data_IF_185207639157
#
_entry.id   IF_185207639157
#
_cell.length_a   1.000
_cell.length_b   1.000
_cell.length_c   1.000
_cell.angle_alpha   90.00
_cell.angle_beta   90.00
_cell.angle_gamma   90.00
#
_symmetry.space_group_name_H-M   'P 1'
#
loop_
_entity.id
_entity.type
_entity.pdbx_description
1 polymer ?
#
# COMPACT_ATOMS: atom_id res chain seq x y z
N UNK A 1 3.16 -20.29 -13.68
CA UNK A 1 4.82 -19.03 -13.86
C UNK A 1 4.34 -18.49 -15.37
N UNK A 2 3.19 -17.68 -14.87
CA UNK A 2 2.97 -16.78 -16.26
C UNK A 2 2.37 -15.74 -15.99
N UNK A 3 2.89 -14.94 -16.81
CA UNK A 3 2.81 -13.71 -17.96
C UNK A 3 2.70 -12.51 -16.87
N UNK A 4 3.99 -12.50 -16.42
CA UNK A 4 4.97 -10.64 -16.03
C UNK A 4 5.37 -9.99 -16.92
N UNK A 5 5.08 -10.04 -18.52
CA UNK A 5 6.45 -9.73 -19.31
C UNK A 5 5.44 -8.85 -20.61
N UNK A 6 4.32 -8.48 -20.79
CA UNK A 6 3.75 -7.94 -21.82
C UNK A 6 3.08 -6.71 -21.67
N UNK A 7 3.03 -6.27 -19.83
CA UNK A 7 1.69 -4.45 -19.72
C UNK A 7 3.15 -3.61 -20.22
N UNK A 8 2.95 -3.42 -21.90
CA UNK A 8 3.38 -1.70 -22.33
C UNK A 8 2.45 -1.30 -22.12
N UNK A 9 3.02 0.22 -20.60
CA UNK A 9 2.26 1.06 -20.76
C UNK A 9 1.37 2.02 -22.05
N UNK A 10 -0.05 2.06 -21.81
CA UNK A 10 -0.49 2.94 -23.14
C UNK A 10 0.22 4.11 -22.99
N UNK A 11 0.28 4.75 -24.40
CA UNK A 11 0.96 6.25 -24.34
C UNK A 11 0.20 7.11 -24.42
N UNK A 12 0.05 8.75 -23.85
CA UNK A 12 -0.34 9.43 -23.69
C UNK A 12 -1.46 10.35 -24.28
N UNK A 13 -2.66 10.54 -24.09
CA UNK A 13 -4.25 11.51 -24.54
C UNK A 13 -4.75 11.49 -23.19
N UNK A 14 -5.11 12.90 -23.02
CA UNK A 14 -5.91 13.12 -22.54
C UNK A 14 -6.79 11.87 -21.65
N UNK A 15 -7.55 11.40 -22.14
CA UNK A 15 -8.26 10.12 -22.05
C UNK A 15 -7.25 8.56 -21.82
N UNK A 16 -6.09 8.56 -21.94
CA UNK A 16 -5.09 7.55 -22.09
C UNK A 16 -4.35 7.92 -20.69
N UNK A 17 -4.09 9.04 -20.18
CA UNK A 17 -4.01 9.17 -19.11
C UNK A 17 -4.85 8.90 -17.52
N UNK A 18 -5.75 9.29 -18.03
CA UNK A 18 -7.19 8.71 -16.64
C UNK A 18 -6.90 7.14 -17.06
N UNK A 19 -7.33 6.62 -18.35
CA UNK A 19 -7.08 5.17 -18.41
C UNK A 19 -6.12 4.44 -18.03
N UNK A 20 -4.99 4.88 -18.02
CA UNK A 20 -3.29 4.39 -17.86
C UNK A 20 -3.64 4.27 -16.03
N UNK A 21 -4.01 5.41 -15.15
CA UNK A 21 -4.19 5.56 -13.75
C UNK A 21 -5.22 4.83 -13.00
N UNK A 22 -6.35 4.47 -14.37
CA UNK A 22 -6.87 3.35 -13.58
C UNK A 22 -6.73 1.93 -13.60
N UNK A 23 -5.83 2.16 -14.91
CA UNK A 23 -5.37 0.45 -15.00
C UNK A 23 -4.54 0.23 -13.91
N UNK A 24 -3.50 1.11 -13.80
CA UNK A 24 -2.36 0.86 -12.42
C UNK A 24 -3.18 0.67 -11.42
N UNK A 25 -4.05 1.77 -11.16
CA UNK A 25 -4.87 1.46 -9.74
C UNK A 25 -5.22 0.13 -9.24
N UNK A 26 -6.25 -0.37 -10.29
CA UNK A 26 -6.52 -2.04 -10.59
C UNK A 26 -6.04 -2.89 -10.33
N UNK A 27 -4.42 -2.59 -10.94
CA UNK A 27 -3.65 -3.73 -11.24
C UNK A 27 -3.06 -3.19 -9.75
N UNK A 28 -2.42 -2.55 -8.88
CA UNK A 28 -1.95 -2.31 -7.47
C UNK A 28 -2.79 -3.00 -6.88
N UNK A 29 -4.29 -2.18 -6.27
CA UNK A 29 -5.44 -3.39 -6.09
C UNK A 29 -5.33 -4.96 -5.68
N UNK A 30 -5.43 -5.14 -6.98
CA UNK A 30 -5.60 -6.58 -7.54
C UNK A 30 -3.84 -7.45 -6.49
N UNK A 31 -2.48 -6.49 -7.08
CA UNK A 31 -1.57 -7.05 -6.25
C UNK A 31 -1.33 -7.36 -5.07
N UNK A 32 -1.73 -6.27 -4.77
CA UNK A 32 -1.50 -6.03 -2.78
C UNK A 32 -2.21 -6.63 -2.11
N UNK A 33 -3.21 -7.28 -2.48
CA UNK A 33 -4.60 -8.13 -1.63
C UNK A 33 -4.10 -9.66 -2.44
N UNK A 34 -3.20 -9.52 -3.41
CA UNK A 34 -2.96 -11.25 -3.80
C UNK A 34 -1.88 -12.09 -3.08
N UNK A 35 -2.03 -13.59 -2.95
CA UNK A 35 -1.42 -14.11 -2.04
C UNK A 35 0.54 -13.84 -2.04
N UNK A 36 0.68 -13.75 -3.17
CA UNK A 36 1.79 -14.09 -3.72
C UNK A 36 3.17 -12.56 -3.38
N UNK A 37 3.29 -13.07 -2.20
CA UNK A 37 4.86 -12.32 -1.44
C UNK A 37 5.48 -10.98 -2.74
N UNK A 38 5.84 -11.96 -3.26
CA UNK A 38 6.93 -11.34 -4.64
C UNK A 38 6.35 -10.74 -5.30
N UNK A 39 5.11 -10.84 -5.91
CA UNK A 39 4.55 -9.80 -6.56
C UNK A 39 4.14 -8.91 -5.85
N UNK A 40 3.86 -8.80 -4.37
CA UNK A 40 3.13 -7.89 -3.74
C UNK A 40 4.42 -6.43 -3.65
N UNK A 41 5.61 -7.19 -3.41
CA UNK A 41 7.21 -6.35 -3.51
C UNK A 41 7.25 -5.77 -4.88
N UNK A 42 6.81 -6.09 -5.83
CA UNK A 42 7.97 -6.16 -7.02
C UNK A 42 6.06 -5.13 -7.59
N UNK A 43 5.51 -5.03 -7.36
CA UNK A 43 4.62 -4.13 -7.55
C UNK A 43 4.66 -2.56 -6.77
N UNK A 44 5.39 -2.69 -5.69
CA UNK A 44 5.04 -1.53 -4.70
C UNK A 44 6.58 -0.90 -5.61
N UNK A 45 7.37 -1.71 -5.69
CA UNK A 45 8.58 -0.85 -6.01
C UNK A 45 8.23 -0.56 -7.56
N UNK A 46 7.96 -1.17 -8.54
CA UNK A 46 7.54 -0.85 -9.94
C UNK A 46 6.39 0.43 -9.84
N UNK A 47 5.18 0.49 -9.10
CA UNK A 47 4.20 1.51 -8.75
C UNK A 47 4.03 2.50 -8.17
N UNK A 48 5.03 2.43 -7.07
CA UNK A 48 4.95 3.63 -6.10
C UNK A 48 6.32 4.63 -6.16
N UNK A 49 5.93 5.80 -5.49
CA UNK A 49 6.97 7.00 -5.46
C UNK A 49 7.94 6.59 -4.33
N UNK A 50 9.06 6.91 -4.75
CA UNK A 50 10.25 6.49 -3.30
C UNK A 50 9.93 7.35 -1.91
N UNK A 51 9.04 8.41 -2.08
CA UNK A 51 8.78 8.75 -0.89
C UNK A 51 7.16 8.75 -0.66
N UNK A 52 6.69 7.45 -1.56
CA UNK A 52 5.22 7.07 -1.72
C UNK A 52 4.41 6.89 0.31
N UNK A 53 3.25 7.17 0.72
CA UNK A 53 2.66 7.31 2.06
C UNK A 53 1.79 6.31 1.56
N UNK A 54 1.58 4.99 2.46
CA UNK A 54 0.38 4.45 2.71
C UNK A 54 -0.44 4.54 4.05
N UNK A 55 -1.54 4.61 4.46
CA UNK A 55 -2.45 4.71 5.55
C UNK A 55 -3.34 3.46 5.41
N UNK A 56 -3.83 3.52 6.37
CA UNK A 56 -5.16 2.75 7.25
C UNK A 56 -5.42 2.76 8.48
N UNK A 57 -6.56 2.75 8.62
CA UNK A 57 -6.90 2.91 10.26
C UNK A 57 -6.46 2.43 11.13
N UNK A 58 -5.11 1.60 11.09
CA UNK A 58 -4.03 1.06 12.14
C UNK A 58 -2.72 1.72 11.92
N UNK A 59 -2.14 2.15 11.04
CA UNK A 59 -0.88 2.32 10.30
C UNK A 59 -0.88 3.25 9.46
N UNK A 60 0.56 4.28 9.77
CA UNK A 60 0.78 4.75 8.83
C UNK A 60 2.36 4.36 8.77
N UNK A 61 2.52 3.99 6.81
CA UNK A 61 3.78 3.44 6.39
C UNK A 61 4.23 5.02 5.60
N UNK A 62 5.62 5.83 5.93
CA UNK A 62 5.79 6.45 5.05
C UNK A 62 6.93 6.17 4.26
N UNK A 63 7.56 4.94 3.64
CA UNK A 63 8.59 4.47 2.94
C UNK A 63 8.57 3.28 2.26
N UNK A 64 8.83 3.15 1.11
CA UNK A 64 8.63 1.55 0.26
C UNK A 64 8.76 0.55 1.03
N UNK A 65 9.94 0.50 1.96
CA UNK A 65 10.27 -0.57 3.24
C UNK A 65 9.17 -1.01 4.08
N UNK A 66 8.87 0.32 4.40
CA UNK A 66 7.33 0.18 4.89
C UNK A 66 6.26 -0.56 4.55
N UNK A 67 5.93 -0.14 3.64
CA UNK A 67 4.90 -0.79 3.04
C UNK A 67 5.10 -2.13 2.32
N UNK A 68 5.90 -2.63 1.77
CA UNK A 68 6.66 -3.89 1.56
C UNK A 68 5.87 -4.10 2.73
N UNK A 69 6.77 -4.01 4.30
CA UNK A 69 6.37 -4.80 5.46
C UNK A 69 5.36 -5.07 5.54
N UNK A 70 4.50 -3.80 5.95
CA UNK A 70 3.08 -4.40 5.66
C UNK A 70 2.21 -5.41 5.51
N UNK A 71 2.44 -5.05 3.63
CA UNK A 71 1.64 -5.87 2.99
C UNK A 71 2.48 -7.29 3.05
N UNK A 72 3.70 -7.59 3.00
CA UNK A 72 4.01 -8.62 3.71
C UNK A 72 3.64 -9.25 5.01
N UNK A 73 3.05 -9.00 5.35
CA UNK A 73 2.38 -9.56 6.76
C UNK A 73 1.26 -9.97 6.58
N UNK A 74 0.38 -9.41 5.53
CA UNK A 74 -0.61 -9.99 5.04
C UNK A 74 -0.93 -11.52 4.55
N UNK A 75 -1.16 -12.69 5.22
CA UNK A 75 -1.01 -13.59 5.44
C UNK A 75 -2.37 -14.35 4.63
N UNK A 76 -3.38 -13.60 4.49
CA UNK A 76 -4.78 -14.30 4.01
C UNK A 76 -4.51 -13.93 2.63
N UNK A 77 -5.34 -14.83 1.76
CA UNK A 77 -5.41 -14.55 0.55
C UNK A 77 -6.72 -14.22 0.80
N UNK A 78 -7.17 -12.61 0.43
CA UNK A 78 -8.52 -11.95 0.42
C UNK A 78 -9.23 -11.55 -1.19
N UNK A 79 -10.06 -12.57 -1.50
CA UNK A 79 -10.91 -12.29 -3.04
C UNK A 79 -11.04 -10.95 -2.86
N UNK A 80 -10.61 -10.25 -3.82
CA UNK A 80 -11.02 -8.88 -4.16
C UNK A 80 -11.89 -9.03 -4.90
N UNK A 81 -13.28 -8.23 -4.35
CA UNK A 81 -14.12 -8.08 -5.95
C UNK A 81 -14.49 -6.60 -6.24
N UNK A 82 -14.25 -6.03 -6.58
CA UNK A 82 -14.37 -4.16 -7.26
C UNK A 82 -15.23 -4.07 -7.56
N UNK A 83 -16.01 -3.00 -6.85
CA UNK A 83 -17.68 -2.25 -7.29
C UNK A 83 -17.07 -1.93 -8.03
N UNK A 84 -16.92 -0.70 -7.82
CA UNK A 84 -16.64 0.43 -8.51
C UNK A 84 -15.37 1.32 -8.45
N UNK A 85 -15.49 1.88 -9.63
CA UNK A 85 -13.98 2.93 -10.04
C UNK A 85 -14.62 4.02 -10.15
N UNK A 86 -13.77 4.98 -9.41
CA UNK A 86 -14.01 6.80 -9.55
C UNK A 86 -12.91 7.09 -10.11
N UNK A 87 -12.60 7.97 -11.03
CA UNK A 87 -11.40 9.15 -10.96
C UNK A 87 -11.81 10.16 -11.09
N UNK A 88 -10.58 11.26 -10.40
CA UNK A 88 -10.99 12.85 -10.68
C UNK A 88 -9.37 12.98 -10.96
N UNK A 89 -9.02 14.18 -11.61
CA UNK A 89 -7.87 15.10 -11.78
C UNK A 89 -8.31 16.25 -10.13
N UNK A 90 -6.89 16.30 -9.73
CA UNK A 90 -6.91 17.88 -8.53
C UNK A 90 -5.80 18.64 -9.57
N UNK A 91 -5.81 19.72 -8.77
CA UNK A 91 -4.96 20.84 -8.94
C UNK A 91 -3.60 20.05 -8.40
N UNK A 92 -2.66 20.83 -9.91
CA UNK A 92 -1.45 20.36 -9.88
C UNK A 92 -0.87 18.85 -10.67
N UNK A 93 -1.70 18.22 -11.85
CA UNK A 93 -2.12 17.01 -12.49
C UNK A 93 -1.70 15.88 -11.82
N UNK A 94 -2.32 16.20 -10.72
CA UNK A 94 -2.47 15.23 -9.66
C UNK A 94 -3.89 14.17 -9.29
N UNK A 95 -3.94 12.87 -9.89
CA UNK A 95 -4.86 12.05 -10.17
C UNK A 95 -5.54 11.22 -8.93
N UNK A 96 -6.44 11.46 -8.44
CA UNK A 96 -7.16 10.28 -7.44
C UNK A 96 -7.77 9.23 -7.99
N UNK A 97 -7.77 7.94 -7.76
CA UNK A 97 -8.80 6.86 -8.13
C UNK A 97 -9.40 6.42 -7.21
N UNK A 98 -10.21 6.15 -7.22
CA UNK A 98 -11.13 5.55 -5.50
C UNK A 98 -11.40 4.04 -6.05
N UNK A 99 -10.89 3.44 -5.51
CA UNK A 99 -11.65 1.78 -5.78
C UNK A 99 -12.49 1.23 -4.41
N UNK A 100 -13.42 1.14 -4.98
CA UNK A 100 -14.43 0.38 -3.50
C UNK A 100 -14.64 -1.01 -3.59
N UNK A 101 -13.73 -1.44 -3.02
CA UNK A 101 -13.82 -3.14 -3.06
C UNK A 101 -14.29 -3.81 -1.76
N UNK A 102 -14.74 -5.25 -1.96
CA UNK A 102 -14.81 -6.26 -0.69
C UNK A 102 -14.05 -6.95 -0.47
N UNK A 103 -13.49 -7.24 0.34
CA UNK A 103 -11.96 -7.64 0.70
C UNK A 103 -12.75 -8.46 2.30
N UNK A 104 -13.66 -9.36 2.05
CA UNK A 104 -14.33 -10.04 3.59
C UNK A 104 -14.74 -8.83 3.99
N UNK A 105 -14.71 -7.46 4.32
CA UNK A 105 -15.21 -6.06 4.81
C UNK A 105 -15.26 -5.23 3.44
N UNK A 106 -15.91 -4.25 3.54
CA UNK A 106 -15.83 -2.99 2.66
C UNK A 106 -14.87 -2.13 2.89
N UNK A 107 -13.77 -2.50 1.47
CA UNK A 107 -12.68 -1.05 1.41
C UNK A 107 -12.72 -0.53 0.61
N UNK A 108 -12.88 0.92 0.74
CA UNK A 108 -12.37 2.06 0.06
C UNK A 108 -10.86 2.64 -0.07
N UNK A 109 -10.21 2.00 -1.06
CA UNK A 109 -8.95 2.32 -1.44
C UNK A 109 -8.22 3.50 -2.44
N UNK A 110 -8.37 4.82 -1.76
CA UNK A 110 -7.75 6.07 -2.56
C UNK A 110 -6.34 5.92 -2.87
N UNK A 111 -6.02 6.01 -4.11
CA UNK A 111 -4.76 6.12 -4.51
C UNK A 111 -4.52 7.74 -5.32
N UNK A 112 -3.28 8.19 -4.65
CA UNK A 112 -2.80 9.50 -5.40
C UNK A 112 -1.83 9.25 -6.65
N UNK A 113 -1.74 10.12 -8.06
CA UNK A 113 -1.09 9.39 -8.43
C UNK A 113 -0.35 11.34 -8.97
N UNK A 114 1.14 10.73 -9.22
CA UNK A 114 1.70 12.10 -9.92
C UNK A 114 1.72 12.40 -11.40
N UNK A 115 2.12 13.30 -11.59
CA UNK A 115 2.28 13.63 -13.12
C UNK A 115 3.32 12.26 -13.83
N UNK A 116 3.84 11.59 -13.48
CA UNK A 116 5.10 10.47 -13.59
C UNK A 116 4.33 8.78 -13.59
N UNK A 117 2.86 9.02 -13.51
CA UNK A 117 2.09 7.53 -13.09
C UNK A 117 1.97 6.61 -11.93
N UNK A 118 2.77 7.50 -11.25
CA UNK A 118 3.62 6.83 -9.85
C UNK A 118 2.93 7.57 -8.73
N UNK A 119 1.99 6.20 -7.60
CA UNK A 119 1.52 6.08 -6.69
C UNK A 119 2.07 7.25 -5.99
N UNK A 120 1.97 8.51 -5.36
CA UNK A 120 2.57 9.04 -4.25
C UNK A 120 1.83 8.65 -3.03
N UNK A 121 0.63 8.30 -3.12
CA UNK A 121 -0.27 8.24 -1.36
C UNK A 121 -1.37 7.13 -1.82
N UNK A 122 -1.40 6.23 -0.83
CA UNK A 122 -2.35 5.16 -1.26
C UNK A 122 -3.13 4.85 0.48
N UNK A 123 -4.66 5.43 0.86
CA UNK A 123 -5.32 5.40 1.99
C UNK A 123 -6.22 4.58 1.46
N UNK A 124 -6.47 3.08 2.41
CA UNK A 124 -7.27 2.36 2.70
C UNK A 124 -8.36 3.11 3.68
N UNK A 125 -9.43 3.14 3.51
CA UNK A 125 -10.78 3.76 4.31
C UNK A 125 -11.26 2.44 4.49
N UNK A 126 -11.36 1.85 5.86
CA UNK A 126 -12.39 0.52 6.46
C UNK A 126 -12.54 0.85 7.18
N UNK A 127 -13.87 0.35 8.15
CA UNK A 127 -14.67 0.38 9.42
C UNK A 127 -13.89 -0.98 10.22
N UNK A 128 -12.97 -0.45 11.24
CA UNK A 128 -12.61 -1.18 12.30
C UNK A 128 -13.97 -2.26 13.25
N UNK A 129 -14.99 -1.44 13.23
CA UNK A 129 -16.48 -2.17 13.52
C UNK A 129 -17.06 -3.74 12.79
N UNK A 130 -16.73 -3.17 10.94
CA UNK A 130 -17.13 -3.64 10.03
C UNK A 130 -16.01 -5.20 10.07
N UNK A 131 -15.23 -4.88 10.54
CA UNK A 131 -13.97 -6.01 10.07
C UNK A 131 -14.22 -6.80 11.29
N UNK A 132 -14.23 -6.16 12.96
CA UNK A 132 -14.63 -7.27 13.76
C UNK A 132 -15.84 -8.20 13.70
N UNK A 133 -16.84 -7.49 13.10
CA UNK A 133 -18.63 -7.87 12.97
C UNK A 133 -18.12 -9.08 11.89
N UNK A 134 -17.39 -9.24 10.58
CA UNK A 134 -16.90 -9.67 9.57
C UNK A 134 -16.59 -11.22 9.69
N UNK A 135 -15.61 -11.43 10.69
CA UNK A 135 -14.94 -12.58 11.10
C UNK A 135 -15.10 -12.89 12.59
N UNK A 136 -15.24 -13.78 13.12
CA UNK A 136 -15.21 -14.53 14.46
C UNK A 136 -14.24 -14.84 14.86
N UNK A 137 -13.13 -15.09 14.10
CA UNK A 137 -11.70 -15.55 14.62
C UNK A 137 -10.37 -14.71 14.41
N UNK A 138 -10.60 -13.01 13.98
CA UNK A 138 -9.95 -12.05 13.29
C UNK A 138 -9.11 -11.57 15.17
N UNK A 139 -9.50 -12.30 16.78
CA UNK A 139 -8.72 -12.20 17.80
C UNK A 139 -7.06 -12.86 16.97
N UNK A 140 -6.95 -13.45 16.19
CA UNK A 140 -5.66 -13.91 15.59
C UNK A 140 -4.38 -13.21 14.46
N UNK A 141 -5.81 -12.52 13.79
CA UNK A 141 -4.82 -11.16 12.52
C UNK A 141 -4.56 -10.14 13.35
N UNK A 142 -5.51 -9.46 14.84
CA UNK A 142 -5.00 -8.24 15.91
C UNK A 142 -4.04 -9.26 16.47
N UNK A 143 -4.21 -10.07 17.15
CA UNK A 143 -2.59 -10.28 17.58
C UNK A 143 -1.81 -10.63 17.02
N UNK A 144 -1.60 -11.07 15.78
CA UNK A 144 -0.40 -10.57 14.76
C UNK A 144 0.14 -9.24 13.75
N UNK A 145 -0.70 -8.69 13.82
CA UNK A 145 -0.80 -7.24 13.49
C UNK A 145 -0.23 -6.02 14.28
N UNK A 146 -0.92 -6.75 16.01
CA UNK A 146 -0.17 -5.94 16.94
C UNK A 146 1.36 -6.26 17.40
N UNK A 147 1.19 -7.60 17.31
CA UNK A 147 2.73 -7.94 17.66
C UNK A 147 3.52 -7.70 16.86
N UNK A 148 3.51 -7.74 15.73
CA UNK A 148 4.83 -7.30 14.83
C UNK A 148 4.89 -5.72 14.48
N UNK A 149 3.45 -4.79 14.74
CA UNK A 149 3.81 -3.51 15.10
C UNK A 149 4.41 -2.77 16.38
N UNK A 150 3.99 -3.70 17.32
CA UNK A 150 5.00 -3.28 18.41
C UNK A 150 6.62 -3.58 18.30
N UNK A 151 6.58 -4.71 17.35
CA UNK A 151 8.44 -5.42 17.24
C UNK A 151 8.98 -4.26 16.21
N UNK A 152 8.16 -3.25 15.24
CA UNK A 152 8.60 -2.38 14.28
C UNK A 152 8.48 -0.95 15.29
N UNK A 153 7.67 -0.81 16.14
CA UNK A 153 8.32 0.65 16.80
C UNK A 153 9.26 0.00 17.83
N UNK A 154 9.64 -1.19 18.68
CA UNK A 154 11.18 -1.37 19.11
C UNK A 154 12.59 -1.00 18.17
N UNK A 155 12.03 -1.88 17.55
CA UNK A 155 13.89 -2.18 16.24
C UNK A 155 13.82 -0.94 15.50
N UNK A 156 12.58 0.22 15.26
CA UNK A 156 12.82 1.63 14.64
C UNK A 156 13.44 2.52 16.06
N UNK A 157 13.07 2.23 17.16
CA UNK A 157 13.92 2.98 18.06
C UNK A 157 14.99 2.76 18.44
N UNK A 158 15.60 1.33 18.59
CA UNK A 158 16.96 0.60 18.72
C UNK A 158 17.73 1.20 17.63
N UNK A 159 17.47 1.54 16.37
CA UNK A 159 18.17 2.33 15.21
C UNK A 159 18.73 3.26 15.11
N UNK A 160 17.17 3.88 15.59
CA UNK A 160 18.09 5.76 16.29
C UNK A 160 18.61 5.62 17.74
N UNK A 161 18.74 4.60 18.46
CA UNK A 161 19.29 4.81 19.23
C UNK A 161 21.33 4.53 19.31
N UNK A 162 20.82 3.70 18.22
CA UNK A 162 22.66 3.15 17.88
C UNK A 162 23.28 3.79 17.00
N UNK A 163 22.01 4.66 15.94
CA UNK A 163 22.80 6.13 14.73
C UNK A 163 23.44 6.62 15.72
N UNK A 164 22.40 7.25 16.72
CA UNK A 164 23.05 8.18 17.91
C UNK A 164 23.79 8.07 18.57
N UNK A 165 24.37 6.54 19.18
CA UNK A 165 25.29 6.14 19.89
C UNK A 165 26.54 6.38 18.90
N UNK A 166 26.73 6.10 17.89
CA UNK A 166 27.84 5.82 16.63
C UNK A 166 28.20 6.90 16.21
N UNK A 167 27.13 8.08 16.06
CA UNK A 167 27.90 9.74 16.20
C UNK A 167 28.39 10.39 17.33
N UNK A 168 27.88 10.14 18.10
CA UNK A 168 28.21 10.51 19.44
C UNK A 168 29.38 9.78 19.70
N UNK A 169 30.31 8.55 19.29
CA UNK A 169 31.68 8.05 19.23
C UNK A 169 32.24 8.66 18.28
N UNK A 170 32.01 8.82 17.17
CA UNK A 170 32.76 9.49 16.21
C UNK A 170 33.09 11.14 16.64
N UNK A 171 32.08 11.50 17.32
CA UNK A 171 32.77 13.25 17.65
C UNK A 171 33.38 13.35 19.26
N UNK A 172 33.95 12.31 19.72
CA UNK A 172 34.22 12.38 20.90
C UNK A 172 36.06 11.84 20.49
N UNK A 173 36.05 11.71 19.39
CA UNK A 173 37.38 11.54 19.12
C UNK A 173 38.51 12.54 17.91
#
# INVERSE_FOLDING_TARGET
MTELSNYQLPLSSPNGFVSNVVNIARLVHSELYSENKFTRKNIIQKCFDAQAVFENPLLVASSHLEIINFFSMLSASISTEINNITCSEIIGNHHIVFIDSIISLRIISKFEFNEQLKIVRLEDVWSLKDLIESVPIIGWLYAELARKATGWMSNGIVMLTQEMTESLEEKNI
#
